data_IF_958979007674
#
_entry.id   IF_958979007674
#
_cell.length_a   1.000
_cell.length_b   1.000
_cell.length_c   1.000
_cell.angle_alpha   90.00
_cell.angle_beta   90.00
_cell.angle_gamma   90.00
#
_symmetry.space_group_name_H-M   'P 1'
#
loop_
_entity.id
_entity.type
_entity.pdbx_description
1 polymer ?
#
# COMPACT_ATOMS: atom_id res chain seq x y z
N UNK A 1 -2.11 -13.91 43.97
CA UNK A 1 -1.54 -13.84 43.12
C UNK A 1 -1.66 -14.74 42.05
N UNK A 2 -1.90 -14.53 40.70
CA UNK A 2 -1.55 -15.32 39.60
C UNK A 2 -2.02 -13.83 38.45
N UNK A 3 -1.15 -13.45 37.69
CA UNK A 3 -1.06 -12.22 36.68
C UNK A 3 -1.20 -13.91 35.44
N UNK A 4 -2.03 -13.27 34.26
CA UNK A 4 -1.91 -13.98 32.97
C UNK A 4 -2.76 -12.75 31.55
N UNK A 5 -1.48 -12.66 31.22
CA UNK A 5 -1.68 -11.87 29.70
C UNK A 5 -3.32 -10.86 29.17
N UNK A 6 -2.45 -10.04 29.47
CA UNK A 6 -3.55 -8.70 27.95
C UNK A 6 -2.75 -9.47 26.80
N UNK A 7 -3.80 -10.00 26.13
CA UNK A 7 -3.46 -10.13 24.56
C UNK A 7 -3.59 -8.52 23.70
N UNK A 8 -2.30 -7.67 23.90
CA UNK A 8 -2.07 -6.54 22.97
C UNK A 8 -2.87 -7.03 21.74
N UNK A 9 -4.33 -6.65 21.48
CA UNK A 9 -4.22 -6.61 19.60
C UNK A 9 -3.50 -5.59 19.71
N UNK A 10 -2.49 -5.86 18.80
CA UNK A 10 -1.51 -5.16 17.90
C UNK A 10 -3.05 -4.87 16.62
N UNK A 11 -3.20 -3.37 16.49
CA UNK A 11 -3.85 -3.04 15.58
C UNK A 11 -2.68 -2.75 14.47
N UNK A 12 -3.43 -3.38 13.30
CA UNK A 12 -2.77 -3.13 12.19
C UNK A 12 -1.93 -1.98 11.86
N UNK A 13 -2.43 -1.14 12.59
CA UNK A 13 -1.78 0.26 12.30
C UNK A 13 -0.29 0.40 12.76
N UNK A 14 0.02 -0.51 13.20
CA UNK A 14 1.50 -0.60 14.19
C UNK A 14 2.34 -0.42 13.14
N UNK A 15 2.00 -1.56 12.02
CA UNK A 15 3.26 -2.27 11.61
C UNK A 15 3.58 -1.98 10.08
N UNK A 16 3.33 -0.81 9.80
CA UNK A 16 3.89 0.20 8.68
C UNK A 16 5.31 0.89 9.50
N UNK A 17 5.60 1.20 10.40
CA UNK A 17 6.71 1.74 10.94
C UNK A 17 7.93 1.31 10.78
N UNK A 18 8.32 0.01 10.30
CA UNK A 18 9.73 -0.77 10.06
C UNK A 18 10.60 -0.18 8.72
N UNK A 19 11.92 0.49 9.19
CA UNK A 19 12.61 1.27 8.74
C UNK A 19 13.52 1.19 7.50
N UNK A 20 13.61 2.12 6.54
CA UNK A 20 14.80 2.11 5.79
C UNK A 20 16.04 2.23 6.78
N UNK A 21 17.19 1.98 6.72
CA UNK A 21 18.27 1.71 7.32
C UNK A 21 19.42 2.55 5.99
N UNK A 22 19.33 3.42 5.75
CA UNK A 22 20.59 4.72 5.31
C UNK A 22 21.76 4.45 6.19
N UNK A 23 23.40 4.15 5.92
CA UNK A 23 23.64 4.36 6.79
C UNK A 23 24.44 5.33 7.41
N UNK A 24 24.23 6.08 8.39
CA UNK A 24 24.74 7.14 9.70
C UNK A 24 23.86 6.78 10.50
N UNK A 25 24.44 6.17 12.35
CA UNK A 25 24.08 6.60 13.13
C UNK A 25 22.73 6.64 13.83
N UNK A 26 22.49 5.50 14.55
CA UNK A 26 21.29 5.93 16.03
C UNK A 26 19.77 5.22 15.73
N UNK A 27 19.28 4.53 16.23
CA UNK A 27 18.14 3.81 16.17
C UNK A 27 16.95 5.24 16.50
N UNK A 28 16.75 6.28 15.20
CA UNK A 28 15.33 7.15 15.06
C UNK A 28 14.11 6.55 15.80
N UNK A 29 13.83 6.10 17.13
CA UNK A 29 12.42 6.25 17.24
C UNK A 29 11.93 7.67 17.65
N UNK A 30 11.64 8.63 16.27
CA UNK A 30 11.09 9.76 15.69
C UNK A 30 10.09 9.78 15.28
N UNK A 31 8.99 10.58 16.14
CA UNK A 31 8.32 11.14 15.31
C UNK A 31 7.08 10.32 14.50
N UNK A 32 6.03 10.24 15.46
CA UNK A 32 4.28 9.71 14.94
C UNK A 32 3.76 11.01 14.15
N UNK A 33 4.18 11.62 13.37
CA UNK A 33 3.17 12.20 12.14
C UNK A 33 2.40 10.66 11.95
N UNK A 34 1.40 10.14 11.95
CA UNK A 34 0.66 9.24 10.62
C UNK A 34 0.68 9.65 9.99
N UNK A 35 1.50 9.37 8.87
CA UNK A 35 1.26 9.84 7.77
C UNK A 35 -0.55 9.27 6.82
N UNK A 36 -0.49 8.79 7.65
CA UNK A 36 -2.48 8.30 7.54
C UNK A 36 -3.24 9.17 7.69
N UNK A 37 -4.45 9.08 7.15
CA UNK A 37 -5.54 10.42 7.37
C UNK A 37 -6.51 9.25 8.30
N UNK A 38 -7.76 10.48 8.95
CA UNK A 38 -8.52 9.66 9.12
C UNK A 38 -9.72 8.69 8.44
N UNK A 39 -9.37 7.91 7.47
CA UNK A 39 -9.93 7.58 6.55
C UNK A 39 -9.05 6.11 6.18
N UNK A 40 -7.63 5.98 6.83
CA UNK A 40 -6.55 5.04 6.89
C UNK A 40 -5.78 5.46 5.87
N UNK A 41 -5.77 6.10 4.49
CA UNK A 41 -5.03 6.38 3.85
C UNK A 41 -3.66 7.32 4.11
N UNK A 42 -2.40 6.20 3.69
CA UNK A 42 -1.05 6.62 4.03
C UNK A 42 -0.08 7.26 2.49
N UNK A 43 0.17 8.69 3.37
CA UNK A 43 1.08 9.58 2.38
C UNK A 43 2.75 9.23 3.21
N UNK A 44 3.41 8.50 2.39
CA UNK A 44 4.69 8.72 2.90
C UNK A 44 6.06 9.55 1.46
N UNK A 45 7.00 9.60 1.37
CA UNK A 45 7.65 10.21 0.81
C UNK A 45 8.06 9.28 -0.61
N UNK A 46 8.08 8.02 -0.64
CA UNK A 46 8.45 7.08 -1.76
C UNK A 46 6.98 6.09 -2.07
N UNK A 47 6.11 6.22 -1.43
CA UNK A 47 4.90 5.43 -1.14
C UNK A 47 3.55 5.93 -0.37
N UNK A 48 2.65 5.61 -1.42
CA UNK A 48 1.33 5.63 -1.16
C UNK A 48 -0.04 4.89 -0.75
N UNK A 49 -0.60 4.90 0.01
CA UNK A 49 -1.91 4.14 0.08
C UNK A 49 -2.91 3.73 0.61
N UNK A 50 -3.93 2.64 0.01
CA UNK A 50 -5.21 2.83 1.01
C UNK A 50 -5.61 2.49 2.11
N UNK A 51 -6.63 2.09 2.68
CA UNK A 51 -6.72 1.69 4.27
C UNK A 51 -6.18 0.22 4.75
N UNK A 52 -6.33 -0.43 3.87
CA UNK A 52 -5.60 -1.71 3.88
C UNK A 52 -4.59 -1.93 3.47
N UNK A 53 -3.42 -1.13 3.55
CA UNK A 53 -2.36 -0.93 3.21
C UNK A 53 -1.14 -2.01 3.44
N UNK A 54 -0.67 -3.12 2.85
CA UNK A 54 0.10 -3.87 3.17
C UNK A 54 1.52 -3.10 4.27
N UNK A 55 2.22 -3.86 5.41
CA UNK A 55 2.92 -3.61 5.96
C UNK A 55 4.32 -3.92 5.17
N UNK A 56 5.46 -2.90 5.17
CA UNK A 56 6.56 -3.13 5.07
C UNK A 56 7.84 -4.06 5.91
N UNK A 57 9.00 -4.62 5.77
CA UNK A 57 8.62 -5.23 3.92
C UNK A 57 8.47 -6.33 3.52
N UNK A 58 7.53 -6.34 2.68
CA UNK A 58 6.45 -6.98 1.20
C UNK A 58 7.05 -6.93 0.28
N UNK A 59 6.05 -8.59 0.30
CA UNK A 59 6.48 -9.15 -1.38
C UNK A 59 5.18 -9.26 -2.01
N UNK A 60 5.48 -9.09 -3.38
CA UNK A 60 4.36 -9.39 -4.57
C UNK A 60 4.15 -11.14 -4.95
N UNK A 61 3.14 -11.47 -4.28
CA UNK A 61 2.51 -12.70 -5.42
C UNK A 61 1.28 -13.08 -5.55
N UNK A 62 1.38 -13.91 -6.47
CA UNK A 62 0.62 -14.25 -7.29
C UNK A 62 -1.19 -14.37 -6.22
N UNK A 63 -2.15 -13.57 -6.93
CA UNK A 63 -3.73 -13.93 -6.61
C UNK A 63 -3.96 -15.15 -7.13
N UNK A 64 -4.69 -15.75 -5.94
CA UNK A 64 -5.39 -17.25 -6.25
C UNK A 64 -6.29 -17.11 -7.11
N UNK A 65 -6.57 -18.49 -7.83
CA UNK A 65 -7.48 -18.84 -8.73
C UNK A 65 -9.23 -18.02 -8.56
N UNK A 66 -9.27 -17.75 -7.74
CA UNK A 66 -11.04 -17.04 -7.06
C UNK A 66 -10.55 -15.55 -7.81
N UNK A 67 -9.55 -14.79 -8.14
CA UNK A 67 -9.56 -13.76 -8.60
C UNK A 67 -9.44 -14.14 -10.45
N UNK A 68 -10.53 -13.30 -11.56
CA UNK A 68 -10.42 -13.56 -12.71
C UNK A 68 -9.57 -12.59 -12.97
N UNK A 69 -8.23 -12.97 -14.41
CA UNK A 69 -7.34 -12.10 -14.74
C UNK A 69 -8.36 -11.36 -15.99
N UNK A 70 -9.60 -11.16 -16.52
CA UNK A 70 -10.09 -10.63 -17.32
C UNK A 70 -10.61 -9.35 -16.73
N UNK A 71 -11.04 -9.43 -15.47
CA UNK A 71 -11.51 -8.22 -14.24
C UNK A 71 -9.98 -7.93 -14.02
N UNK A 72 -8.77 -8.11 -14.00
CA UNK A 72 -7.52 -7.48 -13.52
C UNK A 72 -7.49 -6.63 -15.06
N UNK A 73 -7.52 -7.06 -16.68
CA UNK A 73 -6.96 -6.43 -17.34
C UNK A 73 -8.61 -4.79 -17.41
N UNK A 74 -9.55 -5.15 -16.81
CA UNK A 74 -10.56 -4.05 -16.84
C UNK A 74 -10.32 -2.86 -15.75
N UNK A 75 -9.82 -3.74 -14.32
CA UNK A 75 -9.18 -2.61 -13.42
C UNK A 75 -7.76 -1.89 -13.87
N UNK A 76 -6.85 -2.31 -14.49
CA UNK A 76 -5.64 -2.24 -15.29
C UNK A 76 -6.10 -0.61 -16.18
N UNK A 77 -6.64 -1.25 -17.24
CA UNK A 77 -7.32 0.23 -18.13
C UNK A 77 -7.81 1.20 -17.10
N UNK A 78 -9.06 0.69 -16.71
CA UNK A 78 -9.19 1.85 -15.45
C UNK A 78 -8.21 2.92 -14.94
N UNK A 79 -7.30 2.01 -14.06
CA UNK A 79 -6.39 2.73 -13.39
C UNK A 79 -5.60 3.69 -14.09
N UNK A 80 -4.58 3.07 -15.38
CA UNK A 80 -4.18 4.07 -15.95
C UNK A 80 -4.67 4.71 -16.50
N UNK A 81 -6.06 5.09 -17.12
CA UNK A 81 -7.15 6.26 -17.62
C UNK A 81 -6.90 7.16 -16.29
N UNK A 82 -6.89 7.05 -15.45
CA UNK A 82 -7.20 7.93 -14.05
C UNK A 82 -5.69 8.09 -13.57
N UNK A 83 -4.70 7.67 -13.64
CA UNK A 83 -3.49 7.95 -13.41
C UNK A 83 -2.76 9.30 -14.26
N UNK A 84 -2.99 8.57 -15.55
CA UNK A 84 -2.64 9.37 -16.58
C UNK A 84 -3.86 10.69 -16.58
N UNK A 85 -4.64 10.66 -16.56
CA UNK A 85 -6.02 12.18 -16.31
C UNK A 85 -5.19 13.22 -15.25
N UNK A 86 -4.21 12.66 -14.13
CA UNK A 86 -3.45 13.31 -13.13
C UNK A 86 -2.23 13.30 -13.34
N UNK A 87 -1.86 13.32 -14.37
CA UNK A 87 -0.62 13.90 -15.15
C UNK A 87 0.63 12.94 -14.34
N UNK A 88 0.21 12.17 -13.89
CA UNK A 88 1.04 10.86 -12.79
C UNK A 88 2.03 10.22 -13.61
N UNK A 89 3.31 10.38 -13.53
CA UNK A 89 4.49 9.54 -14.63
C UNK A 89 4.49 8.19 -13.64
N UNK A 90 4.03 6.61 -14.37
CA UNK A 90 4.52 5.64 -14.21
C UNK A 90 5.11 4.51 -14.90
N UNK A 91 5.71 3.65 -14.50
CA UNK A 91 6.60 2.43 -15.10
C UNK A 91 5.58 1.29 -15.53
N UNK A 92 4.92 1.10 -14.30
CA UNK A 92 4.20 -0.27 -14.36
C UNK A 92 2.84 0.14 -13.33
N UNK A 93 1.34 -0.53 -13.88
CA UNK A 93 0.48 -0.92 -13.18
C UNK A 93 0.24 -2.72 -12.95
N UNK A 94 0.00 -3.13 -12.10
CA UNK A 94 -0.14 -4.39 -11.91
C UNK A 94 -1.12 -4.94 -10.97
N UNK A 95 -2.11 -5.84 -10.79
CA UNK A 95 -2.77 -6.71 -9.74
C UNK A 95 -1.93 -7.72 -9.16
N UNK A 96 -1.63 -7.47 -8.19
CA UNK A 96 -0.87 -8.73 -7.21
C UNK A 96 -1.63 -8.83 -5.88
N UNK A 97 -0.85 -10.31 -5.28
CA UNK A 97 -1.12 -9.98 -3.75
C UNK A 97 0.01 -9.37 -2.67
N UNK A 98 -0.21 -8.38 -1.72
CA UNK A 98 0.86 -8.02 -1.49
C UNK A 98 0.74 -9.13 0.42
N UNK A 99 2.19 -9.71 0.55
CA UNK A 99 2.13 -10.03 1.79
C UNK A 99 3.72 -9.11 2.67
N UNK A 100 2.60 -9.30 3.61
CA UNK A 100 4.62 -8.53 4.56
C UNK A 100 5.18 -10.03 5.19
N UNK A 101 6.46 -9.77 5.43
CA UNK A 101 7.76 -10.19 5.51
C UNK A 101 7.52 -10.49 7.53
N UNK A 102 7.23 -9.17 8.00
CA UNK A 102 7.13 -9.51 9.07
C UNK A 102 5.80 -9.68 10.15
N UNK A 103 4.86 -9.60 9.55
CA UNK A 103 3.59 -9.92 9.64
C UNK A 103 3.09 -10.64 8.83
N UNK A 104 3.19 -11.71 8.54
CA UNK A 104 2.65 -12.33 7.02
C UNK A 104 1.06 -12.48 7.56
N UNK A 105 0.06 -11.73 7.14
CA UNK A 105 -1.46 -12.41 6.90
C UNK A 105 -1.46 -14.20 6.44
N UNK A 106 -2.31 -14.74 7.10
CA UNK A 106 -3.06 -15.82 6.35
C UNK A 106 -2.83 -15.52 4.75
N UNK A 107 -3.44 -14.63 4.31
CA UNK A 107 -3.73 -14.60 2.73
C UNK A 107 -3.17 -13.24 2.41
N UNK A 108 -2.31 -13.58 0.93
CA UNK A 108 -1.66 -11.75 0.70
C UNK A 108 -2.98 -10.86 1.02
N UNK A 109 -3.19 -9.33 0.49
CA UNK A 109 -3.53 -8.72 0.10
C UNK A 109 -3.71 -8.32 -1.32
N UNK A 110 -4.43 -8.55 -1.86
CA UNK A 110 -5.21 -7.85 -3.15
C UNK A 110 -5.08 -6.65 -3.30
N UNK A 111 -3.94 -6.81 -4.36
CA UNK A 111 -3.68 -4.71 -4.22
C UNK A 111 -3.35 -4.78 -5.65
N UNK A 112 -4.19 -3.29 -6.28
CA UNK A 112 -3.16 -2.27 -7.60
C UNK A 112 -1.89 -2.16 -6.71
N UNK A 113 -0.88 -1.90 -7.60
CA UNK A 113 0.16 -1.97 -7.61
C UNK A 113 0.99 -1.17 -8.61
N UNK A 114 0.86 0.61 -8.59
CA UNK A 114 1.33 1.50 -9.11
C UNK A 114 2.61 1.42 -9.29
N UNK A 115 3.94 1.49 -10.29
CA UNK A 115 4.98 1.96 -10.05
C UNK A 115 5.32 3.29 -10.55
N UNK A 116 5.77 4.24 -9.64
CA UNK A 116 5.79 5.67 -10.23
C UNK A 116 7.30 5.57 -10.54
N UNK A 117 7.77 6.42 -11.76
CA UNK A 117 8.87 6.39 -12.45
C UNK A 117 9.73 7.97 -11.34
N UNK A 118 9.77 7.87 -10.56
CA UNK A 118 9.93 8.70 -9.08
C UNK A 118 10.51 10.07 -9.67
N UNK A 119 10.19 10.39 -10.95
CA UNK A 119 10.81 11.83 -11.01
C UNK A 119 10.03 12.96 -10.55
N UNK A 120 8.44 12.62 -10.12
CA UNK A 120 7.64 13.45 -9.75
C UNK A 120 7.25 12.83 -8.27
N UNK A 121 7.41 12.89 -6.80
CA UNK A 121 6.83 12.69 -5.58
C UNK A 121 5.96 13.33 -5.37
N UNK A 122 4.73 13.27 -5.90
CA UNK A 122 3.41 13.91 -6.15
C UNK A 122 2.66 13.54 -4.81
N UNK A 123 2.25 14.36 -4.08
CA UNK A 123 1.98 14.86 -3.09
C UNK A 123 -0.10 14.83 -3.28
N UNK A 124 -0.19 14.29 -4.76
CA UNK A 124 -1.17 13.79 -5.29
C UNK A 124 -1.58 12.26 -5.10
N UNK A 125 -0.63 11.64 -4.55
CA UNK A 125 -0.29 9.94 -4.81
C UNK A 125 -1.63 9.35 -3.98
N UNK A 126 -1.56 10.26 -2.77
CA UNK A 126 -3.00 10.50 -1.74
C UNK A 126 -4.40 10.38 -2.01
N UNK A 127 -4.03 11.53 -3.08
CA UNK A 127 -5.57 12.13 -3.19
C UNK A 127 -5.98 10.53 -4.58
N UNK A 128 -4.85 10.34 -5.27
CA UNK A 128 -5.17 9.63 -6.41
C UNK A 128 -5.28 7.71 -6.44
N UNK A 129 -4.86 7.71 -4.63
CA UNK A 129 -5.23 5.97 -4.47
C UNK A 129 -6.75 6.47 -3.89
N UNK A 130 -7.56 7.63 -3.09
CA UNK A 130 -8.63 7.64 -2.46
C UNK A 130 -9.47 7.42 -3.92
N UNK A 131 -8.86 8.65 -5.14
CA UNK A 131 -9.80 8.23 -6.34
C UNK A 131 -10.36 6.74 -6.60
N UNK A 132 -9.11 6.39 -7.15
CA UNK A 132 -8.88 4.71 -7.98
C UNK A 132 -10.01 4.07 -6.35
N UNK A 133 -9.42 3.69 -5.23
CA UNK A 133 -10.01 3.14 -4.26
C UNK A 133 -12.08 3.31 -4.22
N UNK A 134 -11.79 4.57 -4.06
CA UNK A 134 -13.73 4.51 -4.19
C UNK A 134 -14.01 4.50 -5.59
N UNK A 135 -13.61 4.16 -6.53
CA UNK A 135 -14.29 3.62 -8.03
C UNK A 135 -14.19 2.36 -8.09
N UNK A 136 -13.23 1.24 -7.57
CA UNK A 136 -13.29 0.80 -7.66
C UNK A 136 -13.56 -0.91 -6.33
N UNK A 137 -14.02 0.61 -5.06
CA UNK A 137 -14.99 -0.31 -4.06
C UNK A 137 -15.82 -1.29 -4.30
N UNK A 138 -16.89 -0.44 -5.02
CA UNK A 138 -18.41 -1.14 -5.60
C UNK A 138 -18.21 -2.56 -6.17
N UNK A 139 -16.99 -3.41 -6.94
CA UNK A 139 -16.74 -4.27 -7.25
C UNK A 139 -15.48 -5.39 -6.72
N UNK A 140 -15.15 -4.83 -5.49
CA UNK A 140 -14.00 -5.41 -5.36
C UNK A 140 -13.47 -5.16 -4.00
N UNK A 141 -12.70 -6.21 -3.22
CA UNK A 141 -11.96 -6.04 -1.96
C UNK A 141 -10.39 -5.80 -2.13
N UNK A 142 -10.16 -4.43 -3.67
CA UNK A 142 -8.53 -4.21 -4.06
C UNK A 142 -7.72 -3.25 -2.49
N UNK A 143 -6.38 -3.12 -2.19
CA UNK A 143 -6.03 -1.53 -1.75
C UNK A 143 -5.50 -1.45 -2.68
N UNK A 144 -4.88 -0.41 -2.39
CA UNK A 144 -3.90 0.26 -3.71
C UNK A 144 -3.15 1.33 -3.12
N UNK A 145 -2.06 1.04 -3.81
CA UNK A 145 -0.28 1.42 -3.33
C UNK A 145 0.26 2.04 -4.47
N UNK A 146 0.55 3.40 -3.98
CA UNK A 146 1.67 3.61 -4.97
C UNK A 146 3.13 3.69 -4.65
N UNK A 147 4.02 3.16 -5.06
CA UNK A 147 5.35 2.93 -4.65
C UNK A 147 6.54 3.55 -5.39
N UNK A 148 7.40 4.75 -5.27
CA UNK A 148 8.49 5.02 -6.07
C UNK A 148 9.61 3.82 -6.65
N UNK A 149 9.94 3.39 -7.96
CA UNK A 149 10.97 2.67 -8.48
C UNK A 149 11.77 2.45 -7.76
N UNK A 150 12.20 3.46 -6.83
CA UNK A 150 13.81 3.41 -6.55
C UNK A 150 13.58 2.81 -4.82
N UNK A 151 12.12 2.12 -4.18
CA UNK A 151 11.87 1.49 -3.13
C UNK A 151 12.23 0.26 -3.32
#
# INVERSE_FOLDING_TARGET
MSSTSNVTNFSRSTAHAISYSCSSGEPIYSGYTSNEDREGFYQGSQRAGGPYLCSLPCESEALGPQFDVKSFNKIITEVSRMVEYQEIPFVNITVTGRRSRVSPGAQPIPTILIISDGRKKSRMWKRLTKSIFKSIIWNCTFSVEIIDATL
#
